data_IF_926419738717
#
_entry.id   IF_926419738717
#
_cell.length_a   1.000
_cell.length_b   1.000
_cell.length_c   1.000
_cell.angle_alpha   90.00
_cell.angle_beta   90.00
_cell.angle_gamma   90.00
#
_symmetry.space_group_name_H-M   'P 1'
#
loop_
_entity.id
_entity.type
_entity.pdbx_description
1 polymer ?
#
# COMPACT_ATOMS: atom_id res chain seq x y z
N UNK A 1 7.36 15.90 7.38
CA UNK A 1 7.54 14.76 8.61
C UNK A 1 6.76 14.88 9.91
N UNK A 2 5.26 15.25 10.33
CA UNK A 2 4.54 15.38 11.40
C UNK A 2 3.38 14.56 11.38
N UNK A 3 3.19 13.81 9.96
CA UNK A 3 2.04 12.83 9.88
C UNK A 3 2.55 11.60 9.77
N UNK A 4 3.55 11.48 9.97
CA UNK A 4 4.02 9.87 9.85
C UNK A 4 4.18 8.98 11.48
N UNK A 5 2.55 8.47 11.46
CA UNK A 5 2.75 7.79 12.38
C UNK A 5 3.21 7.81 14.20
N UNK A 6 3.03 9.15 14.38
CA UNK A 6 4.43 9.85 15.40
C UNK A 6 5.50 9.83 15.52
N UNK A 7 6.37 10.07 14.11
CA UNK A 7 7.56 10.01 14.31
C UNK A 7 7.91 8.77 13.58
N UNK A 8 7.38 7.66 13.55
CA UNK A 8 7.90 6.47 13.13
C UNK A 8 8.20 6.23 11.41
N UNK A 9 9.30 6.38 10.77
CA UNK A 9 9.53 7.14 9.30
C UNK A 9 10.06 5.44 8.48
N UNK A 10 8.88 6.10 7.37
CA UNK A 10 8.37 4.82 6.89
C UNK A 10 10.02 4.11 6.12
N UNK A 11 10.06 2.82 6.08
CA UNK A 11 11.35 2.22 5.39
C UNK A 11 11.46 3.36 4.15
N UNK A 12 12.59 3.52 3.51
CA UNK A 12 13.31 3.70 2.49
C UNK A 12 13.93 3.57 1.83
N UNK A 13 13.77 1.47 1.65
CA UNK A 13 14.11 0.70 1.28
C UNK A 13 13.10 -1.02 1.49
N UNK A 14 13.17 -1.38 0.78
CA UNK A 14 12.59 -2.86 0.36
C UNK A 14 12.47 -3.43 1.98
N UNK A 15 11.77 -3.55 3.01
CA UNK A 15 12.02 -4.97 4.12
C UNK A 15 12.14 -6.04 3.80
N UNK A 16 13.45 -6.40 3.76
CA UNK A 16 13.93 -7.87 3.59
C UNK A 16 12.45 -8.43 4.05
N UNK A 17 12.19 -10.04 3.34
CA UNK A 17 11.17 -10.51 3.15
C UNK A 17 9.59 -9.84 2.73
N UNK A 18 9.40 -8.47 3.02
CA UNK A 18 8.04 -7.92 2.19
C UNK A 18 7.89 -8.43 1.20
N UNK A 19 9.07 -8.90 -0.13
CA UNK A 19 8.74 -9.57 -1.03
C UNK A 19 7.86 -11.07 -1.04
N UNK A 20 8.23 -11.71 -0.35
CA UNK A 20 7.38 -12.56 0.08
C UNK A 20 6.14 -12.07 0.56
N UNK A 21 4.95 -11.93 -0.63
CA UNK A 21 3.45 -11.63 0.09
C UNK A 21 2.93 -13.25 0.26
N UNK A 22 2.34 -13.93 1.07
CA UNK A 22 1.44 -14.81 1.75
C UNK A 22 0.18 -14.58 2.10
N UNK A 23 -0.88 -15.10 2.15
CA UNK A 23 -1.72 -15.31 3.03
C UNK A 23 -2.00 -15.17 4.69
N UNK A 24 -2.72 -14.48 5.27
CA UNK A 24 -2.55 -14.38 6.41
C UNK A 24 -1.55 -13.64 6.93
N UNK A 25 -0.58 -13.17 6.36
CA UNK A 25 0.57 -12.19 6.64
C UNK A 25 0.02 -10.96 7.32
N UNK A 26 0.87 -10.24 8.08
CA UNK A 26 0.04 -8.96 8.58
C UNK A 26 0.72 -7.68 7.54
N UNK A 27 -0.38 -6.80 6.88
CA UNK A 27 0.39 -5.73 6.07
C UNK A 27 -0.69 -4.72 6.34
N UNK A 28 -0.20 -3.90 6.63
CA UNK A 28 -0.34 -2.51 7.74
C UNK A 28 -0.77 -3.01 8.97
N UNK A 29 -1.93 -2.71 8.92
CA UNK A 29 -2.65 -3.36 10.88
C UNK A 29 -3.82 -4.28 10.45
N UNK A 30 -4.00 -5.48 8.93
CA UNK A 30 -4.87 -6.40 9.30
C UNK A 30 -3.64 -7.82 8.15
N UNK A 31 -4.49 -8.82 8.43
CA UNK A 31 -3.62 -9.69 7.73
C UNK A 31 -4.61 -9.38 6.17
N UNK A 32 -3.45 -9.93 5.02
CA UNK A 32 -3.59 -10.04 3.70
C UNK A 32 -4.35 -10.91 3.42
N UNK A 33 -5.84 -11.26 3.17
CA UNK A 33 -6.87 -12.33 2.87
C UNK A 33 -6.81 -12.34 1.16
N UNK A 34 -6.33 -11.57 0.54
CA UNK A 34 -6.32 -11.97 -0.78
C UNK A 34 -5.19 -11.49 -1.54
N UNK A 35 -4.23 -11.71 -2.85
CA UNK A 35 -3.49 -10.93 -3.50
C UNK A 35 -3.02 -11.95 -4.41
N UNK A 36 -2.63 -11.78 -5.97
CA UNK A 36 -2.04 -11.71 -7.11
C UNK A 36 -1.16 -11.24 -7.43
N UNK A 37 0.16 -11.53 -7.26
CA UNK A 37 1.57 -11.29 -7.37
C UNK A 37 1.56 -10.51 -8.67
N UNK A 38 1.77 -9.27 -8.83
CA UNK A 38 1.90 -7.68 -10.00
C UNK A 38 0.63 -7.47 -10.25
N UNK A 39 -0.21 -7.93 -9.53
CA UNK A 39 -1.88 -7.09 -9.94
C UNK A 39 -2.39 -6.62 -9.10
N UNK A 40 -2.70 -7.43 -7.73
CA UNK A 40 -3.19 -6.72 -6.75
C UNK A 40 -2.88 -7.51 -5.24
N UNK A 41 -3.09 -6.58 -4.16
CA UNK A 41 -3.22 -6.95 -3.01
C UNK A 41 -4.31 -6.80 -1.85
N UNK A 42 -4.88 -7.86 -1.46
CA UNK A 42 -6.37 -6.96 -0.24
C UNK A 42 -5.93 -7.50 0.75
N UNK A 43 -5.88 -6.50 1.71
CA UNK A 43 -6.35 -6.63 3.66
C UNK A 43 -7.32 -6.36 4.24
N UNK A 44 -7.76 -7.19 5.05
CA UNK A 44 -9.12 -6.81 6.22
C UNK A 44 -8.56 -6.31 7.01
N UNK A 45 -9.05 -5.36 7.50
CA UNK A 45 -8.62 -4.93 9.22
C UNK A 45 -9.86 -4.86 9.90
N UNK A 46 -9.81 -6.15 10.76
CA UNK A 46 -10.99 -6.16 11.77
C UNK A 46 -10.83 -5.16 13.27
N UNK A 47 -11.32 -5.03 13.86
CA UNK A 47 -11.70 -4.68 15.29
C UNK A 47 -11.31 -5.79 16.26
N UNK A 48 -10.02 -5.84 16.86
CA UNK A 48 -9.39 -4.69 17.84
C UNK A 48 -8.11 -3.65 16.77
N UNK A 49 -7.79 -4.11 15.83
CA UNK A 49 -6.78 -4.04 15.46
C UNK A 49 -6.80 -2.39 14.89
N UNK A 50 -8.09 -1.79 14.47
CA UNK A 50 -8.48 -0.95 13.90
C UNK A 50 -9.88 0.18 14.90
N UNK A 51 -8.90 0.71 16.14
CA UNK A 51 -10.06 1.64 16.57
C UNK A 51 -10.29 2.97 16.00
N UNK A 52 -9.46 3.43 15.14
CA UNK A 52 -9.52 4.58 14.32
C UNK A 52 -10.54 4.11 12.94
N UNK A 53 -10.40 3.73 11.96
CA UNK A 53 -11.15 3.14 11.20
C UNK A 53 -11.70 2.13 11.14
N UNK A 54 -12.15 1.63 12.21
CA UNK A 54 -13.19 0.32 12.32
C UNK A 54 -12.81 -0.94 11.61
N UNK A 55 -13.75 -1.79 11.26
CA UNK A 55 -14.00 -2.96 10.18
C UNK A 55 -13.51 -2.27 8.80
N UNK A 56 -12.30 -2.70 8.05
CA UNK A 56 -12.63 -1.99 6.52
C UNK A 56 -11.68 -3.03 6.21
N UNK A 57 -11.65 -3.24 4.64
CA UNK A 57 -10.76 -3.61 3.20
C UNK A 57 -10.30 -2.55 2.67
N UNK A 58 -8.77 -3.02 2.62
CA UNK A 58 -7.88 -2.56 1.73
C UNK A 58 -7.37 -2.55 0.81
N UNK A 59 -7.67 -2.31 -0.95
CA UNK A 59 -6.80 -2.95 -2.06
C UNK A 59 -6.11 -2.27 -2.71
N UNK A 60 -4.61 -2.80 -2.77
CA UNK A 60 -4.06 -2.27 -4.00
C UNK A 60 -4.22 -2.95 -5.15
N UNK A 61 -4.14 -2.17 -6.60
CA UNK A 61 -4.23 -2.49 -7.49
C UNK A 61 -3.33 -2.10 -8.40
N UNK A 62 -2.71 -2.64 -9.12
CA UNK A 62 -1.03 -2.62 -10.31
C UNK A 62 -2.06 -2.44 -12.22
N UNK A 63 -2.74 -1.03 -12.03
CA UNK A 63 -2.94 -1.39 -13.65
C UNK A 63 -1.23 -1.08 -14.58
N UNK A 64 -1.24 -1.84 -15.66
CA UNK A 64 -0.47 -1.27 -16.81
C UNK A 64 -0.45 -0.61 -17.24
N UNK A 65 0.48 0.71 -16.94
CA UNK A 65 0.64 1.32 -18.42
C UNK A 65 0.86 1.62 -19.62
N UNK A 66 2.02 0.66 -19.94
CA UNK A 66 2.78 0.19 -20.54
C UNK A 66 4.39 -0.62 -20.10
N UNK A 67 5.29 -1.03 -20.77
CA UNK A 67 6.25 -1.76 -20.61
C UNK A 67 6.84 -2.09 -19.56
N UNK A 68 7.34 -0.12 -19.29
CA UNK A 68 7.95 -0.32 -17.74
C UNK A 68 7.19 0.66 -16.91
N UNK A 69 6.40 0.76 -17.53
CA UNK A 69 5.18 1.89 -16.37
C UNK A 69 3.93 1.07 -15.81
N UNK A 70 3.63 1.70 -14.51
CA UNK A 70 2.31 1.44 -13.97
C UNK A 70 2.10 2.43 -13.38
N UNK A 71 0.02 2.12 -13.18
CA UNK A 71 -0.69 2.66 -12.03
C UNK A 71 -1.10 2.15 -11.10
N UNK A 72 -0.89 2.36 -9.55
CA UNK A 72 -0.84 1.80 -8.45
C UNK A 72 -2.04 2.72 -8.22
N UNK A 73 -3.32 1.76 -7.74
CA UNK A 73 -4.70 2.48 -6.82
C UNK A 73 -4.84 1.68 -5.91
N UNK A 74 -5.68 2.81 -4.71
CA UNK A 74 -5.53 2.27 -3.46
C UNK A 74 -7.36 2.35 -3.21
N UNK A 75 -7.96 1.31 -3.04
CA UNK A 75 -9.11 1.12 -2.71
C UNK A 75 -9.74 1.01 -1.33
N UNK A 76 -9.99 1.96 -0.15
CA UNK A 76 -10.32 1.43 0.93
C UNK A 76 -12.03 1.20 1.22
N UNK A 77 -12.96 0.46 1.38
CA UNK A 77 -13.55 -0.01 1.37
C UNK A 77 -14.64 0.23 3.28
N UNK A 78 -15.49 1.05 3.80
CA UNK A 78 -15.64 1.28 5.04
C UNK A 78 -16.69 0.92 5.52
N UNK A 79 -17.51 -0.26 5.96
CA UNK A 79 -18.87 -0.20 6.04
C UNK A 79 -19.44 1.12 7.03
N UNK A 80 -20.61 1.26 6.92
CA UNK A 80 -21.34 2.44 7.38
C UNK A 80 -22.84 1.67 7.62
N UNK A 81 -23.06 1.28 8.83
CA UNK A 81 -24.57 0.92 9.70
C UNK A 81 -25.60 2.32 9.88
N UNK A 82 -24.47 3.06 10.41
CA UNK A 82 -25.05 4.27 10.75
C UNK A 82 -24.69 5.95 10.48
N UNK A 83 -25.51 7.00 10.41
CA UNK A 83 -25.82 8.20 9.61
C UNK A 83 -24.53 8.65 10.52
N UNK A 84 -24.12 8.35 11.53
CA UNK A 84 -22.96 8.86 12.34
C UNK A 84 -21.32 8.51 11.73
N UNK A 85 -21.53 7.21 11.91
CA UNK A 85 -20.27 6.64 11.42
C UNK A 85 -20.05 6.83 9.44
N UNK A 86 -21.18 7.14 9.02
CA UNK A 86 -21.35 8.37 7.65
C UNK A 86 -19.98 9.25 7.20
N UNK A 87 -20.55 10.11 8.75
CA UNK A 87 -19.93 11.48 8.81
C UNK A 87 -18.29 11.39 9.02
N UNK A 88 -18.10 10.40 10.37
CA UNK A 88 -16.58 9.64 10.75
C UNK A 88 -15.90 9.56 9.56
N UNK A 89 -16.74 8.31 8.60
CA UNK A 89 -15.63 7.67 7.59
C UNK A 89 -15.58 8.73 6.64
N UNK A 90 -16.26 10.13 6.43
CA UNK A 90 -15.98 10.87 5.31
C UNK A 90 -14.71 11.90 6.28
N UNK A 91 -14.83 11.79 7.60
CA UNK A 91 -13.57 13.02 8.16
C UNK A 91 -12.05 11.92 7.91
N UNK A 92 -12.55 10.97 8.47
CA UNK A 92 -11.67 9.99 8.42
C UNK A 92 -10.75 9.82 6.94
N UNK A 93 -11.95 9.36 5.88
CA UNK A 93 -10.84 9.61 4.30
C UNK A 93 -10.47 10.63 4.08
N UNK A 94 -10.51 11.90 4.58
CA UNK A 94 -9.80 13.24 4.56
C UNK A 94 -8.13 13.02 5.13
N UNK A 95 -8.48 12.55 6.25
CA UNK A 95 -7.16 12.24 6.83
C UNK A 95 -6.22 11.15 6.26
N UNK A 96 -6.72 10.37 5.66
CA UNK A 96 -6.31 9.14 5.03
C UNK A 96 -6.04 9.58 3.83
N UNK A 97 -6.91 10.16 2.69
CA UNK A 97 -6.49 11.12 1.53
C UNK A 97 -4.54 11.34 1.59
N UNK A 98 -4.54 12.46 2.81
CA UNK A 98 -3.23 12.99 3.14
C UNK A 98 -2.50 11.90 2.89
N UNK A 99 -2.55 11.02 4.04
CA UNK A 99 -1.39 10.02 4.19
C UNK A 99 -1.16 9.08 3.02
N UNK A 100 -2.63 8.62 2.52
CA UNK A 100 -2.20 7.88 1.15
C UNK A 100 -1.93 8.13 0.36
N UNK A 101 -1.59 9.33 0.10
CA UNK A 101 -0.67 10.08 -1.02
C UNK A 101 0.23 10.27 -0.68
N UNK A 102 0.77 9.95 0.49
CA UNK A 102 2.18 10.48 0.79
C UNK A 102 2.83 8.98 0.74
N UNK A 103 1.88 8.01 1.38
CA UNK A 103 2.15 6.42 1.29
C UNK A 103 2.57 5.94 -0.68
N UNK A 104 1.73 6.59 -0.75
CA UNK A 104 2.00 6.22 -2.68
C UNK A 104 3.15 6.73 -3.82
N UNK A 105 3.42 7.94 -3.18
CA UNK A 105 4.60 8.75 -3.70
C UNK A 105 5.85 8.12 -2.94
N UNK A 106 5.34 7.98 -1.87
CA UNK A 106 7.02 6.85 -1.35
C UNK A 106 6.97 5.30 -2.18
N UNK A 107 6.15 4.88 -2.15
CA UNK A 107 6.42 3.98 -3.10
C UNK A 107 6.72 3.29 -4.21
N UNK A 108 6.19 5.28 -4.66
CA UNK A 108 6.17 5.33 -6.55
C UNK A 108 8.17 5.37 -6.58
N UNK A 109 8.69 6.37 -5.52
CA UNK A 109 9.66 6.91 -5.13
C UNK A 109 10.56 5.51 -5.00
N UNK A 110 10.06 4.38 -5.00
CA UNK A 110 11.17 3.38 -4.03
C UNK A 110 11.02 2.31 -5.56
N UNK A 111 9.63 2.05 -5.83
CA UNK A 111 9.56 1.25 -7.33
C UNK A 111 10.86 1.85 -8.14
N UNK A 112 10.84 3.27 -8.64
CA UNK A 112 11.41 3.68 -9.61
C UNK A 112 13.21 3.35 -9.59
N UNK A 113 13.05 3.83 -7.72
CA UNK A 113 14.41 3.52 -7.42
C UNK A 113 15.17 1.96 -7.64
N UNK A 114 14.34 1.03 -7.10
CA UNK A 114 14.89 -0.14 -7.59
C UNK A 114 15.02 -0.60 -8.58
N UNK A 115 13.85 0.06 -9.91
CA UNK A 115 13.87 -0.41 -11.78
C UNK A 115 15.32 0.64 -11.95
N UNK A 116 16.12 1.64 -11.40
CA UNK A 116 16.91 2.39 -11.92
C UNK A 116 18.13 1.58 -11.37
N UNK A 117 18.23 0.56 -10.16
CA UNK A 117 19.09 0.06 -9.98
C UNK A 117 19.55 -1.39 -10.18
N UNK A 118 18.21 -2.10 -11.11
CA UNK A 118 18.13 -3.05 -11.90
C UNK A 118 18.61 -3.10 -13.03
N UNK A 119 17.88 -1.58 -13.51
CA UNK A 119 18.46 -1.76 -15.25
C UNK A 119 19.76 -1.58 -15.58
N UNK A 120 20.96 -0.73 -15.24
CA UNK A 120 22.07 -1.45 -15.37
C UNK A 120 22.78 -3.01 -15.19
N UNK A 121 22.04 -3.89 -14.83
CA UNK A 121 22.94 -5.29 -14.40
C UNK A 121 22.40 -6.07 -15.74
N UNK A 122 21.08 -5.72 -16.42
CA UNK A 122 20.25 -6.35 -17.68
C UNK A 122 21.63 -5.65 -18.80
N UNK A 123 22.01 -4.94 -18.95
CA UNK A 123 22.48 -4.04 -19.91
C UNK A 123 23.80 -4.69 -20.38
N UNK A 124 24.66 -5.57 -19.11
CA UNK A 124 26.08 -5.65 -18.80
C UNK A 124 26.08 -7.62 -18.75
N UNK A 125 24.78 -8.43 -18.73
CA UNK A 125 24.93 -9.41 -19.14
C UNK A 125 24.74 -9.93 -20.56
N UNK A 126 24.14 -9.42 -21.80
CA UNK A 126 23.84 -9.83 -22.99
C UNK A 126 25.40 -9.62 -24.08
N UNK A 127 26.65 -9.90 -23.54
CA UNK A 127 28.05 -9.86 -23.96
C UNK A 127 29.42 -10.54 -23.28
N UNK A 128 28.96 -11.77 -23.22
CA UNK A 128 29.96 -12.80 -23.49
C UNK A 128 29.74 -14.11 -24.19
#
# INVERSE_FOLDING_TARGET
>A
DWLDNWGRRSPRQLTPGADRVALGQSFLIGPIVEFTEGRHLTAVIDPPNSRVFGACSITYAVKSTGPASCRLVVKLDVPCHARWERVRAFLLAWGDLIMMRKQLLTLKDLAEKMARDEAPANLAGVGA
#
